data_IF_560235216696
#
_entry.id   IF_560235216696
#
_cell.length_a   1.000
_cell.length_b   1.000
_cell.length_c   1.000
_cell.angle_alpha   90.00
_cell.angle_beta   90.00
_cell.angle_gamma   90.00
#
_symmetry.space_group_name_H-M   'P 1'
#
loop_
_entity.id
_entity.type
_entity.pdbx_description
1 polymer ?
#
# COMPACT_ATOMS: atom_id res chain seq x y z
N UNK A 1 18.12 -8.37 4.19
CA UNK A 1 16.34 -8.32 3.54
C UNK A 1 15.76 -9.33 3.43
N UNK A 2 14.90 -9.47 4.03
CA UNK A 2 14.26 -11.06 3.84
C UNK A 2 12.75 -10.45 3.06
N UNK A 3 12.31 -10.32 1.70
CA UNK A 3 10.95 -9.64 1.28
C UNK A 3 10.21 -11.34 1.35
N UNK A 4 9.91 -11.84 2.05
CA UNK A 4 8.86 -12.90 2.72
C UNK A 4 7.33 -12.86 1.70
N UNK A 5 7.21 -14.37 0.89
CA UNK A 5 6.16 -13.97 -0.03
C UNK A 5 5.15 -13.31 0.86
N UNK A 6 4.77 -13.36 1.92
CA UNK A 6 3.39 -12.38 2.58
C UNK A 6 3.35 -11.75 3.29
N UNK A 7 2.63 -10.58 3.47
CA UNK A 7 2.89 -9.54 4.52
C UNK A 7 2.22 -9.65 5.53
N UNK A 8 1.42 -10.35 5.68
CA UNK A 8 1.19 -11.15 7.45
C UNK A 8 2.41 -11.76 7.80
N UNK A 9 3.10 -12.55 7.39
CA UNK A 9 4.23 -13.10 7.76
C UNK A 9 5.08 -12.41 8.29
N UNK A 10 5.61 -10.81 7.56
CA UNK A 10 6.99 -9.87 7.51
C UNK A 10 6.12 -9.21 9.12
N UNK A 11 4.73 -8.49 9.00
CA UNK A 11 4.09 -7.87 9.95
C UNK A 11 4.52 -8.90 11.56
N UNK A 12 3.95 -10.43 11.41
CA UNK A 12 3.73 -11.39 12.68
C UNK A 12 5.66 -11.23 12.60
N UNK A 13 6.37 -11.35 11.98
CA UNK A 13 7.72 -11.28 12.11
C UNK A 13 8.44 -9.78 12.45
N UNK A 14 7.77 -8.71 12.56
CA UNK A 14 8.14 -7.83 12.88
C UNK A 14 7.73 -7.29 14.87
N UNK A 15 6.61 -7.73 14.55
CA UNK A 15 6.05 -8.21 15.81
C UNK A 15 6.85 -9.40 17.09
N UNK A 16 7.11 -10.11 16.34
CA UNK A 16 7.24 -11.25 17.25
C UNK A 16 9.39 -11.24 17.85
N UNK A 17 10.02 -11.07 16.65
CA UNK A 17 11.54 -10.82 16.28
C UNK A 17 11.98 -9.30 16.71
N UNK A 18 10.90 -8.43 17.17
CA UNK A 18 11.49 -6.51 17.32
C UNK A 18 12.13 -5.74 15.98
N UNK A 19 11.79 -6.53 14.61
CA UNK A 19 12.40 -5.93 13.53
C UNK A 19 11.14 -5.26 12.56
N UNK A 20 12.12 -4.12 11.62
CA UNK A 20 11.20 -3.61 10.80
C UNK A 20 11.08 -4.09 9.40
N UNK A 21 9.88 -3.90 8.63
CA UNK A 21 9.48 -5.24 7.52
C UNK A 21 9.19 -3.69 6.88
N UNK A 22 9.89 -4.28 5.31
CA UNK A 22 9.43 -3.13 4.47
C UNK A 22 8.55 -3.51 3.07
N UNK A 23 7.59 -2.58 3.02
CA UNK A 23 6.83 -2.96 2.35
C UNK A 23 5.95 -1.53 1.55
N UNK A 24 4.78 -2.03 0.69
CA UNK A 24 4.53 -0.79 0.15
C UNK A 24 3.31 -0.02 1.07
N UNK A 25 3.63 1.32 1.58
CA UNK A 25 2.90 2.07 2.36
C UNK A 25 1.51 1.53 2.55
N UNK A 26 0.60 2.02 1.01
CA UNK A 26 -0.87 1.68 1.44
C UNK A 26 -1.48 -0.04 1.95
N UNK A 27 -0.12 -0.49 1.57
CA UNK A 27 -0.60 -1.74 1.77
C UNK A 27 -0.32 -2.53 3.20
N UNK A 28 0.80 -1.80 4.10
CA UNK A 28 0.92 -1.81 5.03
C UNK A 28 -0.04 -1.20 6.02
N UNK A 29 -0.55 -0.01 5.52
CA UNK A 29 -1.48 1.03 6.23
C UNK A 29 -2.98 -0.26 6.60
N UNK A 30 -3.13 -0.91 5.22
CA UNK A 30 -4.62 -1.51 5.01
C UNK A 30 -4.21 -2.96 5.63
N UNK A 31 -3.32 -3.94 5.81
CA UNK A 31 -3.32 -4.41 6.59
C UNK A 31 -2.72 -4.47 8.33
N UNK A 32 -2.52 -3.62 8.78
CA UNK A 32 -2.26 -3.16 10.15
C UNK A 32 -3.66 -2.52 10.59
N UNK A 33 -4.10 -2.19 10.09
CA UNK A 33 -6.05 -1.66 10.22
C UNK A 33 -6.66 -2.64 10.05
N UNK A 34 -6.62 -3.74 9.48
CA UNK A 34 -7.28 -4.65 9.18
C UNK A 34 -7.10 -6.27 10.16
N UNK A 35 -5.46 -6.20 10.31
CA UNK A 35 -5.14 -7.10 10.86
C UNK A 35 -4.34 -7.16 12.49
N UNK A 36 -3.66 -6.00 12.44
CA UNK A 36 -3.12 -5.97 13.80
C UNK A 36 -3.75 -4.59 14.79
N UNK A 37 -4.98 -3.97 14.19
CA UNK A 37 -5.71 -3.33 15.12
C UNK A 37 -6.72 -3.98 16.42
N UNK A 38 -6.86 -4.07 17.49
CA UNK A 38 -7.30 -4.49 18.18
C UNK A 38 -9.00 -3.61 18.45
N UNK A 39 -10.16 -4.53 19.06
CA UNK A 39 -11.44 -4.16 19.13
C UNK A 39 -11.77 -2.63 19.56
N UNK A 40 -10.51 -2.48 20.85
CA UNK A 40 -10.43 -0.89 21.17
C UNK A 40 -9.87 0.09 20.11
N UNK A 41 -9.35 -0.27 19.37
CA UNK A 41 -8.75 1.00 17.65
C UNK A 41 -7.37 1.13 18.36
N UNK A 42 -6.73 0.09 19.62
CA UNK A 42 -5.31 0.10 19.91
C UNK A 42 -4.40 -0.67 18.66
N UNK A 43 -3.78 0.12 18.15
CA UNK A 43 -2.53 -0.53 16.62
C UNK A 43 -1.05 -1.08 17.31
N UNK A 44 -0.68 -2.38 17.17
CA UNK A 44 0.47 -2.90 17.85
C UNK A 44 1.79 -2.71 16.82
N UNK A 45 1.28 -2.28 15.57
CA UNK A 45 1.83 -1.67 14.40
C UNK A 45 1.78 -0.10 14.29
N UNK A 46 3.26 0.43 13.84
CA UNK A 46 2.41 1.06 13.30
C UNK A 46 3.87 1.88 11.49
N UNK A 47 3.11 2.65 10.63
CA UNK A 47 3.95 2.76 9.54
C UNK A 47 4.71 4.11 9.78
N UNK A 48 6.25 4.11 9.39
CA UNK A 48 7.02 5.39 9.56
C UNK A 48 6.39 6.23 8.39
N UNK A 49 6.49 7.20 8.57
CA UNK A 49 6.61 8.79 8.24
C UNK A 49 7.17 8.67 6.43
N UNK A 50 8.02 8.31 6.31
CA UNK A 50 9.03 8.47 5.19
C UNK A 50 8.59 7.00 3.90
N UNK A 51 8.69 7.49 3.30
CA UNK A 51 8.62 6.28 2.14
C UNK A 51 9.60 6.33 1.27
N UNK A 52 10.82 5.21 1.35
CA UNK A 52 11.80 4.48 0.99
C UNK A 52 11.41 4.93 -1.02
N UNK A 53 10.31 4.63 -1.98
CA UNK A 53 10.14 4.44 -2.98
C UNK A 53 8.56 5.04 -3.00
N UNK A 54 8.60 5.95 -3.98
CA UNK A 54 7.44 6.69 -4.68
C UNK A 54 6.76 4.98 -4.57
N UNK A 55 5.74 4.62 -4.50
CA UNK A 55 4.28 3.94 -4.58
C UNK A 55 3.57 4.50 -5.56
N UNK A 56 4.46 3.82 -7.18
CA UNK A 56 3.20 4.17 -8.40
C UNK A 56 2.30 2.92 -8.23
N UNK A 57 1.40 3.32 -9.21
CA UNK A 57 0.16 2.27 -8.91
C UNK A 57 -0.42 2.53 -10.43
N UNK A 58 -0.56 1.42 -10.85
CA UNK A 58 -1.34 1.93 -12.60
C UNK A 58 -1.68 0.40 -13.11
N UNK A 59 -2.60 0.64 -13.61
CA UNK A 59 -3.23 -0.48 -14.51
C UNK A 59 -2.11 -1.10 -15.70
N UNK A 60 -2.47 -2.33 -16.34
CA UNK A 60 -1.45 -3.05 -17.20
C UNK A 60 -2.75 -2.51 -18.41
N UNK A 61 -2.17 -1.80 -19.53
CA UNK A 61 -2.94 -1.62 -20.65
C UNK A 61 -2.05 -2.23 -21.63
N UNK A 62 -2.51 -2.80 -22.74
CA UNK A 62 -2.16 -3.38 -23.88
C UNK A 62 -1.58 -1.89 -24.84
N UNK A 63 -0.30 -2.20 -25.26
CA UNK A 63 0.30 -1.28 -26.02
C UNK A 63 -0.72 -1.29 -27.20
N UNK A 64 -0.98 0.37 -27.61
CA UNK A 64 -1.93 0.89 -28.43
C UNK A 64 -3.15 0.90 -28.42
N UNK A 65 -3.68 0.43 -27.14
CA UNK A 65 -4.59 0.23 -27.12
C UNK A 65 -5.52 1.28 -27.36
N UNK A 66 -6.82 1.62 -28.16
CA UNK A 66 -6.76 2.99 -28.51
C UNK A 66 -8.15 3.98 -27.19
N UNK A 67 -8.58 2.81 -26.06
CA UNK A 67 -9.13 3.56 -25.16
C UNK A 67 -8.34 4.02 -24.24
N UNK A 68 -6.76 4.16 -23.91
CA UNK A 68 -5.91 4.51 -23.51
C UNK A 68 -5.89 5.81 -22.68
N UNK A 69 -5.75 6.93 -24.02
CA UNK A 69 -6.11 7.42 -23.84
C UNK A 69 -7.37 8.55 -22.79
N UNK A 70 -8.70 7.53 -22.97
CA UNK A 70 -9.65 8.42 -22.34
C UNK A 70 -9.13 7.70 -20.99
N UNK A 71 -9.55 6.22 -21.02
CA UNK A 71 -9.29 6.25 -18.88
C UNK A 71 -7.45 6.78 -18.37
N UNK A 72 -7.16 7.35 -18.87
CA UNK A 72 -6.35 8.30 -18.58
C UNK A 72 -6.92 9.63 -18.13
N UNK A 73 -7.26 10.18 -18.82
CA UNK A 73 -8.53 11.25 -18.94
C UNK A 73 -9.25 11.02 -17.87
N UNK A 74 -10.02 9.54 -17.44
CA UNK A 74 -10.82 9.53 -16.13
C UNK A 74 -10.06 9.25 -15.06
N UNK A 75 -8.93 8.80 -14.77
CA UNK A 75 -7.92 8.64 -13.51
C UNK A 75 -7.95 10.03 -13.55
N UNK A 76 -7.36 10.98 -14.03
CA UNK A 76 -6.96 12.43 -13.69
C UNK A 76 -8.24 13.23 -13.54
N UNK A 77 -9.24 13.00 -13.70
CA UNK A 77 -10.55 13.48 -13.20
C UNK A 77 -11.11 13.02 -12.39
N UNK A 78 -10.41 12.15 -11.92
CA UNK A 78 -10.93 11.34 -10.38
C UNK A 78 -10.03 11.76 -9.19
N UNK A 79 -8.53 11.91 -9.67
CA UNK A 79 -7.95 12.43 -8.74
C UNK A 79 -7.99 14.19 -8.65
N UNK A 80 -8.65 14.77 -9.46
CA UNK A 80 -8.80 16.42 -9.19
C UNK A 80 -9.96 16.50 -8.74
N UNK A 81 -10.91 15.50 -8.85
CA UNK A 81 -11.97 15.72 -7.86
C UNK A 81 -12.11 15.20 -6.00
N UNK A 82 -10.95 14.10 -6.01
CA UNK A 82 -10.32 13.58 -4.76
C UNK A 82 -9.49 14.44 -4.09
N UNK A 83 -8.75 15.79 -4.94
CA UNK A 83 -7.78 16.57 -3.99
C UNK A 83 -8.22 18.12 -4.26
N UNK A 84 -9.64 18.51 -4.27
CA UNK A 84 -10.44 19.47 -4.21
C UNK A 84 -10.91 19.66 -3.40
#
# INVERSE_FOLDING_TARGET
MDVGPKVQEGLQGALKYNRAHVAGRRYLKYHIADKFTEEDGTSRLYVGRETLFPGASGWPIPHDAPYKAQVDRWILASIEVCIS
#
